data_IF_000047696924
#
_entry.id   IF_000047696924
#
_cell.length_a   1.000
_cell.length_b   1.000
_cell.length_c   1.000
_cell.angle_alpha   90.00
_cell.angle_beta   90.00
_cell.angle_gamma   90.00
#
_symmetry.space_group_name_H-M   'P 1'
#
loop_
_entity.id
_entity.type
_entity.pdbx_description
1 polymer ?
#
# COMPACT_ATOMS: atom_id res chain seq x y z
N UNK A 1 69.79 -4.05 -32.32
CA UNK A 1 70.20 -3.73 -33.27
C UNK A 1 70.23 -2.21 -33.04
N UNK A 2 71.23 -1.44 -33.63
CA UNK A 2 72.09 0.35 -33.07
C UNK A 2 71.54 0.76 -32.28
N UNK A 3 72.58 1.53 -31.12
CA UNK A 3 72.26 2.99 -31.08
C UNK A 3 73.50 4.18 -31.45
N UNK A 4 73.68 5.15 -31.48
CA UNK A 4 73.39 5.82 -29.92
C UNK A 4 73.23 7.30 -30.20
N UNK A 5 73.46 8.25 -29.18
CA UNK A 5 74.12 9.23 -28.59
C UNK A 5 73.96 11.17 -29.74
N UNK A 6 73.72 11.78 -29.03
CA UNK A 6 74.45 12.98 -29.05
C UNK A 6 74.10 14.29 -28.65
N UNK A 7 75.06 14.68 -27.57
CA UNK A 7 74.24 16.18 -27.07
C UNK A 7 74.90 17.52 -28.00
N UNK A 8 74.20 18.94 -27.50
CA UNK A 8 75.03 20.10 -26.84
C UNK A 8 74.38 21.32 -27.69
N UNK A 9 73.99 22.05 -27.06
CA UNK A 9 73.98 23.74 -27.26
C UNK A 9 75.15 24.16 -27.87
N UNK A 10 75.73 25.74 -28.51
CA UNK A 10 75.15 26.68 -28.53
C UNK A 10 74.62 27.87 -29.96
N UNK A 11 74.58 28.96 -29.17
CA UNK A 11 75.16 30.43 -29.75
C UNK A 11 74.55 30.62 -31.16
N UNK A 12 75.05 32.21 -31.86
CA UNK A 12 73.83 33.69 -32.21
C UNK A 12 74.25 34.05 -33.23
N UNK A 13 73.45 33.98 -33.91
CA UNK A 13 73.49 34.83 -36.04
C UNK A 13 73.65 36.56 -35.63
N UNK A 14 74.22 37.26 -35.68
CA UNK A 14 74.43 38.65 -35.65
C UNK A 14 74.20 39.23 -37.06
N UNK A 15 73.68 40.28 -37.10
CA UNK A 15 74.22 41.33 -38.55
C UNK A 15 74.25 42.86 -38.09
N UNK A 16 75.57 43.33 -38.39
CA UNK A 16 76.20 44.96 -38.47
C UNK A 16 75.69 45.19 -39.86
N UNK A 17 75.57 46.65 -39.99
CA UNK A 17 75.84 47.75 -41.06
C UNK A 17 75.37 48.98 -40.53
N UNK A 18 75.79 50.38 -40.82
CA UNK A 18 77.23 50.75 -41.54
C UNK A 18 77.03 52.54 -40.32
N UNK A 19 78.20 52.95 -41.07
CA UNK A 19 78.90 54.04 -40.17
C UNK A 19 78.25 55.34 -41.10
N UNK A 20 78.23 56.57 -40.43
CA UNK A 20 78.59 57.90 -40.64
C UNK A 20 77.86 58.53 -41.64
N UNK A 21 77.68 60.14 -41.74
CA UNK A 21 78.53 60.97 -42.22
C UNK A 21 77.68 62.77 -41.52
N UNK A 22 78.50 63.51 -41.19
CA UNK A 22 78.35 64.92 -40.28
C UNK A 22 77.54 65.77 -40.82
N UNK A 23 77.16 66.59 -40.27
CA UNK A 23 76.13 67.80 -40.70
C UNK A 23 76.34 68.95 -39.57
N UNK A 24 76.58 70.20 -39.60
CA UNK A 24 76.68 71.12 -38.32
C UNK A 24 75.15 71.60 -37.44
N UNK A 25 75.53 72.52 -36.54
CA UNK A 25 74.63 73.06 -36.16
C UNK A 25 73.68 74.19 -36.28
N UNK A 26 72.92 74.51 -35.67
CA UNK A 26 72.39 75.25 -34.75
C UNK A 26 71.76 75.51 -33.37
N UNK A 27 72.42 75.76 -32.96
CA UNK A 27 72.40 76.22 -31.23
C UNK A 27 70.73 76.64 -31.48
N UNK A 28 69.31 75.74 -30.79
CA UNK A 28 67.98 76.06 -30.35
C UNK A 28 68.41 76.04 -28.71
N UNK A 29 68.20 77.34 -28.40
CA UNK A 29 67.90 77.39 -26.91
C UNK A 29 67.52 76.74 -26.46
N UNK A 30 68.16 75.72 -25.09
CA UNK A 30 67.65 74.65 -24.57
C UNK A 30 66.86 75.59 -23.24
N UNK A 31 65.59 74.87 -23.50
CA UNK A 31 64.17 75.53 -22.19
C UNK A 31 65.08 74.42 -20.95
N UNK A 32 65.62 74.85 -19.90
CA UNK A 32 65.57 74.60 -19.01
C UNK A 32 64.28 73.93 -18.44
N UNK A 33 64.47 72.91 -18.97
CA UNK A 33 62.99 71.43 -18.30
C UNK A 33 62.97 71.37 -16.82
N UNK A 34 62.20 72.65 -16.11
CA UNK A 34 61.51 72.37 -15.11
C UNK A 34 61.59 71.22 -14.58
N UNK A 35 62.17 70.09 -13.88
CA UNK A 35 62.43 68.66 -12.93
C UNK A 35 60.60 68.48 -12.60
N UNK A 36 59.90 69.51 -12.21
CA UNK A 36 58.25 69.22 -11.79
C UNK A 36 57.80 68.46 -12.50
N UNK A 37 57.46 68.19 -13.80
CA UNK A 37 57.10 67.12 -14.65
C UNK A 37 57.59 66.18 -14.54
N UNK A 38 58.37 65.58 -14.15
CA UNK A 38 59.00 64.03 -14.25
C UNK A 38 58.73 63.46 -12.79
N UNK A 39 58.70 64.37 -11.53
CA UNK A 39 58.31 64.15 -10.38
C UNK A 39 56.69 63.91 -10.05
N UNK A 40 55.80 65.18 -10.79
CA UNK A 40 54.81 65.18 -11.24
C UNK A 40 54.07 63.59 -12.05
N UNK A 41 54.81 62.82 -12.94
CA UNK A 41 54.56 61.73 -13.61
C UNK A 41 54.87 60.74 -12.95
N UNK A 42 56.22 60.22 -12.13
CA UNK A 42 56.64 59.15 -11.22
C UNK A 42 54.97 59.21 -10.11
N UNK A 43 54.79 60.53 -9.73
CA UNK A 43 53.99 60.35 -8.19
C UNK A 43 52.79 60.19 -9.42
N UNK A 44 51.99 60.66 -9.92
CA UNK A 44 51.03 59.92 -11.33
C UNK A 44 50.72 58.73 -11.49
N UNK A 45 51.59 57.81 -12.00
CA UNK A 45 52.27 56.58 -12.01
C UNK A 45 52.04 55.55 -10.93
N UNK A 46 52.40 56.00 -9.92
CA UNK A 46 52.73 55.22 -8.54
C UNK A 46 51.00 55.35 -7.59
N UNK A 47 50.56 56.35 -7.83
CA UNK A 47 49.07 56.47 -7.33
C UNK A 47 48.00 55.91 -8.59
N UNK A 48 48.18 55.83 -9.45
CA UNK A 48 47.81 54.82 -10.45
C UNK A 48 47.94 53.81 -10.46
N UNK A 49 48.97 52.83 -10.15
CA UNK A 49 49.32 51.48 -10.03
C UNK A 49 48.88 51.15 -8.24
N UNK A 50 48.71 51.81 -7.36
CA UNK A 50 48.55 51.92 -5.96
C UNK A 50 46.14 51.66 -5.96
N UNK A 51 45.86 52.20 -7.01
CA UNK A 51 44.56 52.40 -7.49
C UNK A 51 44.30 50.79 -7.95
N UNK A 52 45.04 51.18 -8.67
CA UNK A 52 44.77 49.36 -9.72
C UNK A 52 45.04 48.10 -8.66
N UNK A 53 45.74 48.14 -7.99
CA UNK A 53 46.05 47.27 -7.15
C UNK A 53 45.04 47.23 -5.61
N UNK A 54 44.49 48.69 -5.10
CA UNK A 54 43.61 48.26 -4.39
C UNK A 54 42.38 47.82 -5.21
N UNK A 55 42.15 47.99 -6.37
CA UNK A 55 40.80 47.38 -7.34
C UNK A 55 40.97 46.02 -7.14
N UNK A 56 42.31 45.46 -8.11
CA UNK A 56 42.77 43.75 -7.99
C UNK A 56 42.39 43.43 -6.20
N UNK A 57 42.73 44.02 -4.98
CA UNK A 57 41.75 43.29 -4.10
C UNK A 57 40.83 43.36 -3.78
N UNK A 58 40.15 44.14 -3.80
CA UNK A 58 38.89 44.41 -3.48
C UNK A 58 38.31 43.37 -4.73
N UNK A 59 38.13 43.42 -6.18
CA UNK A 59 38.14 42.63 -6.72
C UNK A 59 37.92 40.97 -6.33
N UNK A 60 39.36 40.77 -6.25
CA UNK A 60 39.33 39.47 -5.80
C UNK A 60 38.67 39.09 -4.39
N UNK A 61 38.59 39.51 -3.76
CA UNK A 61 37.35 39.45 -2.04
C UNK A 61 36.11 39.25 -1.97
N UNK A 62 35.67 40.45 -3.18
CA UNK A 62 34.42 40.42 -3.32
C UNK A 62 33.99 39.04 -4.52
N UNK A 63 34.97 38.58 -5.40
CA UNK A 63 34.96 37.54 -6.12
C UNK A 63 34.88 36.03 -5.14
N UNK A 64 35.74 36.16 -3.98
CA UNK A 64 36.09 34.98 -3.08
C UNK A 64 34.91 34.50 -2.32
N UNK A 65 33.85 36.35 -2.10
CA UNK A 65 32.87 35.87 -0.65
C UNK A 65 31.54 35.82 -1.62
N UNK A 66 31.46 36.45 -3.11
CA UNK A 66 30.41 35.72 -3.95
C UNK A 66 30.89 34.53 -4.26
N UNK A 67 31.81 33.52 -4.55
CA UNK A 67 31.81 32.33 -4.81
C UNK A 67 31.40 31.26 -3.59
N UNK A 68 32.23 32.16 -2.54
CA UNK A 68 31.81 30.60 -1.01
C UNK A 68 29.68 30.89 -0.99
N UNK A 69 29.28 32.28 -1.32
CA UNK A 69 28.19 32.26 -1.36
C UNK A 69 27.16 31.64 -1.87
N UNK A 70 27.95 31.50 -3.51
CA UNK A 70 27.37 30.42 -4.39
C UNK A 70 27.49 29.17 -3.97
N UNK A 71 28.79 28.64 -3.66
CA UNK A 71 29.36 27.30 -3.10
C UNK A 71 27.80 27.00 -2.16
N UNK A 72 27.93 27.86 -1.14
CA UNK A 72 26.65 27.49 -0.44
C UNK A 72 25.28 27.37 -0.21
N UNK A 73 24.82 28.34 -1.64
CA UNK A 73 23.50 28.18 -2.43
C UNK A 73 23.29 27.13 -2.93
N UNK A 74 24.54 26.58 -3.78
CA UNK A 74 24.54 24.86 -4.43
C UNK A 74 24.61 23.88 -3.72
N UNK A 75 24.96 24.14 -2.54
CA UNK A 75 25.29 22.95 -2.04
C UNK A 75 23.65 22.28 -1.18
N UNK A 76 23.30 23.52 -0.80
CA UNK A 76 21.20 23.60 -0.37
C UNK A 76 20.83 23.11 -1.37
N UNK A 77 21.07 23.67 -2.66
CA UNK A 77 20.23 23.17 -3.54
C UNK A 77 20.24 21.81 -3.98
N UNK A 78 21.91 21.56 -3.76
CA UNK A 78 21.89 19.84 -3.86
C UNK A 78 21.41 18.69 -2.56
N UNK A 79 21.21 19.34 -1.76
CA UNK A 79 20.43 18.67 -0.21
C UNK A 79 19.10 18.56 -0.11
N UNK A 80 18.06 19.93 -1.29
CA UNK A 80 16.74 19.63 -1.39
C UNK A 80 16.61 18.54 -2.69
N UNK A 81 17.91 18.33 -3.61
CA UNK A 81 17.57 17.38 -4.65
C UNK A 81 17.40 16.26 -4.08
N UNK A 82 18.51 15.79 -3.31
CA UNK A 82 18.62 14.80 -2.74
C UNK A 82 17.22 13.78 -1.44
N UNK A 83 17.04 14.93 -1.13
CA UNK A 83 15.19 14.95 -0.33
C UNK A 83 14.07 14.85 -1.60
N UNK A 84 13.91 15.72 -2.58
CA UNK A 84 12.77 15.28 -3.27
C UNK A 84 12.91 13.95 -3.75
N UNK A 85 14.48 13.79 -4.38
CA UNK A 85 14.63 12.11 -5.12
C UNK A 85 13.94 11.26 -4.45
N UNK A 86 14.50 10.85 -3.02
CA UNK A 86 13.77 10.36 -1.83
C UNK A 86 11.89 10.26 -2.04
N UNK A 87 12.05 11.53 -1.52
CA UNK A 87 10.38 11.18 -1.86
C UNK A 87 9.63 10.55 -2.79
N UNK A 88 10.58 11.00 -4.18
CA UNK A 88 10.01 10.73 -5.25
C UNK A 88 10.06 9.15 -5.59
N UNK A 89 10.90 8.26 -4.88
CA UNK A 89 11.43 6.62 -4.89
C UNK A 89 10.54 6.00 -3.78
N UNK A 90 10.27 7.20 -3.03
CA UNK A 90 9.30 6.31 -1.90
C UNK A 90 7.75 6.31 -2.47
N UNK A 91 7.58 7.49 -3.22
CA UNK A 91 6.04 7.61 -4.00
C UNK A 91 5.62 6.84 -4.94
N UNK A 92 6.91 6.49 -5.76
CA UNK A 92 6.83 5.31 -6.84
C UNK A 92 6.70 3.99 -5.91
N UNK A 93 7.75 3.51 -5.10
CA UNK A 93 7.35 2.24 -4.77
C UNK A 93 5.68 2.49 -3.73
N UNK A 94 5.19 2.83 -3.08
CA UNK A 94 4.28 3.35 -2.53
C UNK A 94 2.16 3.31 -4.22
N UNK A 95 3.04 3.91 -4.51
CA UNK A 95 1.92 3.48 -6.21
C UNK A 95 2.36 2.17 -6.51
N UNK A 96 3.87 1.75 -7.30
CA UNK A 96 3.43 0.10 -7.62
C UNK A 96 3.03 -1.00 -6.93
N UNK A 97 2.67 -0.81 -5.13
CA UNK A 97 2.53 -1.62 -4.37
C UNK A 97 0.85 -1.40 -4.28
N UNK A 98 0.19 -0.14 -4.58
CA UNK A 98 -0.82 0.50 -4.84
C UNK A 98 -1.31 -0.39 -6.63
N UNK A 99 -0.46 -0.34 -7.24
CA UNK A 99 -0.85 -0.98 -8.59
C UNK A 99 -0.68 -2.57 -8.57
N UNK A 100 -0.34 -3.20 -7.59
CA UNK A 100 -0.22 -4.82 -7.60
C UNK A 100 -1.20 -5.14 -6.49
N UNK A 101 -1.95 -4.27 -5.92
CA UNK A 101 -3.49 -4.83 -4.97
C UNK A 101 -4.42 -4.36 -6.13
N UNK A 102 -4.25 -3.66 -7.05
CA UNK A 102 -5.63 -3.46 -8.04
C UNK A 102 -5.66 -4.70 -8.94
N UNK A 103 -4.13 -5.10 -9.50
CA UNK A 103 -4.10 -5.95 -10.60
C UNK A 103 -4.43 -7.38 -10.10
N UNK A 104 -4.01 -7.17 -8.29
CA UNK A 104 -4.36 -8.75 -7.79
C UNK A 104 -6.41 -8.74 -7.76
N UNK A 105 -6.90 -7.92 -7.88
CA UNK A 105 -8.31 -7.89 -7.86
C UNK A 105 -9.13 -9.00 -8.87
N UNK A 106 -9.34 -9.83 -8.62
CA UNK A 106 -10.37 -11.13 -9.24
C UNK A 106 -11.92 -10.59 -9.73
N UNK A 107 -12.02 -9.16 -8.98
CA UNK A 107 -13.26 -8.97 -9.26
C UNK A 107 -14.84 -9.66 -8.26
N UNK A 108 -14.12 -10.20 -7.42
CA UNK A 108 -15.30 -11.09 -6.41
C UNK A 108 -15.64 -10.19 -4.94
N UNK A 109 -14.90 -9.52 -4.85
CA UNK A 109 -15.02 -8.68 -3.23
C UNK A 109 -15.11 -7.55 -3.77
N UNK A 110 -14.32 -6.42 -4.32
CA UNK A 110 -13.30 -5.50 -4.67
C UNK A 110 -14.88 -4.28 -4.86
N UNK A 111 -15.06 -3.39 -4.21
CA UNK A 111 -16.15 -2.41 -4.59
C UNK A 111 -15.78 -1.30 -5.39
N UNK A 112 -16.16 -1.10 -6.34
CA UNK A 112 -15.79 -0.39 -8.07
C UNK A 112 -15.53 0.98 -7.47
N UNK A 113 -15.88 1.53 -6.54
CA UNK A 113 -15.97 2.70 -6.32
C UNK A 113 -14.39 2.91 -5.45
N UNK A 114 -14.61 2.59 -4.61
CA UNK A 114 -13.19 2.01 -3.94
C UNK A 114 -12.12 2.05 -5.57
N UNK A 115 -12.12 1.06 -6.03
CA UNK A 115 -11.11 0.55 -7.27
C UNK A 115 -10.78 1.79 -8.30
N UNK A 116 -12.09 2.77 -8.40
CA UNK A 116 -12.17 3.73 -9.06
C UNK A 116 -11.26 4.70 -8.71
N UNK A 117 -11.16 5.05 -7.06
CA UNK A 117 -10.63 5.74 -6.40
C UNK A 117 -9.34 5.48 -6.04
N UNK A 118 -8.93 4.52 -5.99
CA UNK A 118 -6.96 3.77 -5.81
C UNK A 118 -6.81 4.29 -7.13
N UNK A 119 -7.15 3.73 -8.27
CA UNK A 119 -6.69 4.22 -9.97
C UNK A 119 -6.90 5.57 -10.24
N UNK A 120 -7.85 6.34 -9.50
CA UNK A 120 -7.39 8.09 -9.90
C UNK A 120 -5.88 8.24 -8.75
N UNK A 121 -5.82 7.95 -7.58
CA UNK A 121 -4.78 8.26 -6.73
C UNK A 121 -3.95 8.00 -7.38
N UNK A 122 -3.04 6.58 -8.08
CA UNK A 122 -2.51 6.13 -8.51
C UNK A 122 -2.32 7.30 -9.98
N UNK A 123 -3.03 7.28 -10.64
CA UNK A 123 -2.93 8.65 -11.85
C UNK A 123 -2.39 10.04 -11.39
N UNK A 124 -2.78 10.40 -9.97
CA UNK A 124 -2.18 11.57 -9.61
C UNK A 124 -0.42 11.59 -8.75
N UNK A 125 -0.47 10.04 -8.78
CA UNK A 125 0.74 9.75 -8.19
C UNK A 125 1.80 9.82 -9.50
N UNK A 126 1.35 9.49 -10.36
CA UNK A 126 2.12 9.69 -11.71
C UNK A 126 2.48 11.05 -12.08
N UNK A 127 1.50 12.09 -12.12
CA UNK A 127 1.65 13.35 -12.70
C UNK A 127 2.47 14.25 -11.63
N UNK A 128 2.31 13.76 -10.46
CA UNK A 128 2.80 14.49 -9.56
C UNK A 128 4.70 13.85 -9.39
N UNK A 129 4.88 12.74 -9.59
CA UNK A 129 5.74 12.63 -10.00
C UNK A 129 6.64 13.23 -10.90
N UNK A 130 5.97 13.04 -12.10
CA UNK A 130 6.44 13.93 -13.47
C UNK A 130 6.57 14.91 -13.32
N UNK A 131 5.91 15.84 -12.45
CA UNK A 131 6.10 17.30 -12.06
C UNK A 131 7.36 17.27 -11.41
N UNK A 132 7.69 16.36 -10.29
CA UNK A 132 8.90 16.68 -9.72
C UNK A 132 10.33 16.18 -10.42
N UNK A 133 10.27 15.16 -11.57
CA UNK A 133 11.48 14.63 -12.41
C UNK A 133 11.76 16.16 -13.29
N UNK A 134 10.86 16.62 -13.42
CA UNK A 134 10.69 17.97 -14.73
C UNK A 134 11.88 19.00 -13.66
N UNK A 135 11.19 19.11 -12.69
CA UNK A 135 12.47 20.56 -11.39
C UNK A 135 13.86 19.67 -11.56
N UNK A 136 13.68 18.19 -10.94
CA UNK A 136 15.33 17.58 -10.76
C UNK A 136 15.88 17.60 -12.05
N UNK A 137 15.67 17.59 -13.19
CA UNK A 137 16.31 17.44 -14.52
C UNK A 137 16.95 19.16 -14.86
N UNK A 138 16.50 20.07 -13.97
CA UNK A 138 17.21 21.35 -13.67
C UNK A 138 19.20 21.42 -13.42
N UNK A 139 19.42 22.05 -14.25
CA UNK A 139 20.99 21.99 -14.50
C UNK A 139 21.70 22.74 -13.65
N UNK A 140 22.30 22.76 -12.31
CA UNK A 140 22.89 23.07 -11.50
C UNK A 140 23.95 24.12 -12.23
N UNK A 141 23.76 25.63 -12.06
CA UNK A 141 25.02 26.23 -12.73
C UNK A 141 25.98 25.60 -11.94
N UNK A 142 27.67 25.73 -13.16
CA UNK A 142 29.16 26.24 -13.00
C UNK A 142 29.69 27.64 -12.67
N UNK A 143 30.25 27.80 -11.56
CA UNK A 143 31.69 28.97 -11.30
C UNK A 143 32.04 29.24 -12.54
N UNK A 144 32.98 28.02 -12.93
CA UNK A 144 33.60 28.01 -14.01
C UNK A 144 35.33 28.62 -13.45
N UNK A 145 36.22 28.55 -13.99
CA UNK A 145 37.81 29.21 -14.04
C UNK A 145 37.45 30.76 -13.24
N UNK A 146 38.57 30.84 -12.15
CA UNK A 146 38.14 32.32 -11.66
C UNK A 146 39.40 33.69 -12.33
N UNK A 147 38.92 33.91 -12.99
CA UNK A 147 39.15 35.05 -13.68
C UNK A 147 40.42 36.03 -13.34
N UNK A 148 41.53 36.86 -13.53
CA UNK A 148 42.92 37.28 -13.01
C UNK A 148 42.77 38.73 -13.15
N UNK A 149 42.34 39.33 -13.74
CA UNK A 149 42.15 40.94 -13.86
C UNK A 149 40.79 41.62 -13.06
N UNK A 150 40.54 42.43 -12.68
CA UNK A 150 40.00 43.49 -11.98
C UNK A 150 38.53 43.26 -12.33
N UNK A 151 38.67 43.77 -13.26
CA UNK A 151 37.21 44.10 -14.50
C UNK A 151 36.37 42.95 -15.16
N UNK A 152 37.44 41.53 -14.84
CA UNK A 152 36.96 40.39 -15.50
C UNK A 152 36.12 39.90 -13.92
N UNK A 153 36.67 39.94 -12.85
CA UNK A 153 36.90 39.91 -11.53
C UNK A 153 35.39 40.21 -11.38
N UNK A 154 35.33 41.60 -11.58
CA UNK A 154 33.62 42.05 -10.76
C UNK A 154 32.53 41.97 -12.22
N UNK A 155 33.13 41.37 -13.35
CA UNK A 155 31.85 41.02 -13.97
C UNK A 155 31.20 39.36 -13.79
N UNK A 156 32.74 38.36 -13.44
CA UNK A 156 32.00 37.26 -12.87
C UNK A 156 31.43 37.53 -11.33
N UNK A 157 31.69 38.24 -10.74
CA UNK A 157 30.97 38.01 -9.17
C UNK A 157 29.49 38.50 -9.27
N UNK A 158 29.28 39.24 -10.53
CA UNK A 158 27.82 39.54 -10.87
C UNK A 158 27.45 38.23 -11.45
N UNK A 159 27.91 37.92 -12.13
CA UNK A 159 27.41 36.47 -13.19
C UNK A 159 26.70 35.38 -11.81
N UNK A 160 27.89 35.29 -10.99
CA UNK A 160 27.59 34.55 -9.63
C UNK A 160 26.68 35.02 -8.99
N UNK A 161 25.98 36.25 -8.72
CA UNK A 161 25.29 36.69 -8.28
C UNK A 161 23.69 36.53 -8.94
N UNK A 162 23.76 36.17 -9.99
CA UNK A 162 22.50 35.47 -10.73
C UNK A 162 22.68 34.14 -10.67
N UNK A 163 23.51 33.89 -10.81
CA UNK A 163 23.16 32.42 -10.61
C UNK A 163 22.64 31.65 -9.17
N UNK A 164 23.25 32.13 -7.63
CA UNK A 164 23.24 32.43 -6.93
C UNK A 164 21.52 32.46 -6.94
N UNK A 165 20.51 33.65 -7.21
CA UNK A 165 19.61 33.76 -7.54
C UNK A 165 18.49 32.70 -8.18
N UNK A 166 19.40 32.21 -9.01
CA UNK A 166 18.70 30.98 -10.36
C UNK A 166 18.98 29.37 -8.91
N UNK A 167 19.85 29.41 -8.43
CA UNK A 167 19.74 28.42 -7.32
C UNK A 167 19.08 28.29 -5.95
N UNK A 168 18.93 29.72 -5.79
CA UNK A 168 17.62 29.82 -4.90
C UNK A 168 16.20 29.65 -5.09
N UNK A 169 16.30 30.13 -6.25
CA UNK A 169 15.11 30.31 -6.91
C UNK A 169 14.39 28.67 -7.31
N UNK A 170 15.44 28.12 -7.58
CA UNK A 170 15.36 26.48 -8.08
C UNK A 170 15.00 25.42 -6.58
N UNK A 171 15.79 26.25 -5.60
CA UNK A 171 15.57 25.78 -4.09
C UNK A 171 14.31 25.55 -3.37
N UNK A 172 13.38 27.00 -4.16
CA UNK A 172 12.49 27.23 -3.77
C UNK A 172 11.30 26.35 -4.62
N UNK A 173 11.27 26.25 -5.74
CA UNK A 173 10.56 24.97 -6.31
C UNK A 173 11.03 23.62 -6.01
N UNK A 174 12.08 23.03 -5.85
CA UNK A 174 11.92 21.89 -5.37
C UNK A 174 11.50 21.39 -3.75
N UNK A 175 11.86 22.64 -2.79
CA UNK A 175 11.66 22.80 -1.66
C UNK A 175 9.65 22.44 -1.56
N UNK A 176 9.17 22.85 -2.60
CA UNK A 176 7.64 22.95 -3.20
C UNK A 176 6.91 21.64 -3.17
N UNK A 177 7.89 21.00 -3.93
CA UNK A 177 7.57 19.73 -4.07
C UNK A 177 7.65 18.66 -3.33
N UNK A 178 8.07 18.31 -2.78
CA UNK A 178 8.42 17.24 -1.29
C UNK A 178 7.19 17.26 -0.66
N UNK A 179 6.72 18.18 0.31
CA UNK A 179 5.60 18.61 0.63
C UNK A 179 4.37 17.96 -0.68
N UNK A 180 4.50 18.13 -1.79
CA UNK A 180 3.72 18.03 -2.58
C UNK A 180 3.48 16.10 -3.13
N UNK A 181 4.08 15.61 -3.10
CA UNK A 181 4.87 14.24 -3.45
C UNK A 181 4.71 13.49 -1.83
N UNK A 182 4.14 13.78 -0.58
CA UNK A 182 3.91 13.04 0.16
C UNK A 182 2.53 13.47 0.72
N UNK A 183 2.34 14.32 0.49
CA UNK A 183 0.60 14.21 0.40
C UNK A 183 -0.07 13.50 -0.76
N UNK A 184 0.18 13.74 -2.05
CA UNK A 184 -0.10 12.38 -2.80
C UNK A 184 0.27 10.81 -2.39
N UNK A 185 1.53 10.67 -1.88
CA UNK A 185 2.01 9.61 -1.08
C UNK A 185 0.44 9.03 0.00
N UNK A 186 0.10 9.94 0.66
CA UNK A 186 -0.74 9.60 1.75
C UNK A 186 -1.77 9.36 0.95
N UNK A 187 -2.24 9.85 0.25
CA UNK A 187 -3.56 9.63 -0.64
C UNK A 187 -3.62 8.70 -1.50
N UNK A 188 -2.53 8.12 -2.14
CA UNK A 188 -2.40 6.70 -2.60
C UNK A 188 -2.31 5.59 -1.14
N UNK A 189 -1.72 6.05 -0.49
CA UNK A 189 -1.75 5.35 0.81
C UNK A 189 -3.40 4.77 1.39
N UNK A 190 -3.91 5.86 1.49
CA UNK A 190 -5.38 5.94 1.91
C UNK A 190 -6.08 5.19 1.29
N UNK A 191 -6.28 5.48 -0.43
CA UNK A 191 -7.29 4.91 -0.97
C UNK A 191 -6.98 3.39 -1.33
N UNK A 192 -5.80 2.84 -0.91
CA UNK A 192 -5.17 1.47 -0.90
C UNK A 192 -5.78 0.71 0.08
N UNK A 193 -5.58 1.54 1.17
CA UNK A 193 -6.83 0.82 2.56
C UNK A 193 -8.05 1.14 2.39
N UNK A 194 -8.67 1.64 2.11
CA UNK A 194 -9.87 2.24 1.40
C UNK A 194 -10.39 1.09 0.57
N UNK A 195 -9.68 1.11 0.17
CA UNK A 195 -10.08 -0.08 -1.13
C UNK A 195 -10.16 -1.25 -0.76
N UNK A 196 -9.01 -1.83 0.48
CA UNK A 196 -8.37 -3.30 0.99
C UNK A 196 -9.81 -3.21 2.28
N UNK A 197 -10.05 -2.69 2.84
CA UNK A 197 -11.38 -2.64 3.89
C UNK A 197 -12.78 -2.00 3.31
N UNK A 198 -12.58 -2.02 1.80
CA UNK A 198 -14.08 -2.16 1.28
C UNK A 198 -14.07 -3.46 0.86
N UNK A 199 -13.41 -4.18 0.33
CA UNK A 199 -13.61 -5.60 0.08
C UNK A 199 -13.63 -6.86 1.32
N UNK A 200 -12.82 -6.16 2.93
CA UNK A 200 -12.88 -6.61 3.57
C UNK A 200 -14.66 -6.46 4.30
N UNK A 201 -15.61 -5.73 4.24
CA UNK A 201 -16.78 -5.19 4.78
C UNK A 201 -17.58 -6.20 3.35
N UNK A 202 -17.44 -6.15 2.18
CA UNK A 202 -17.83 -6.99 1.34
C UNK A 202 -18.18 -8.79 1.45
N UNK A 203 -17.20 -9.18 2.13
CA UNK A 203 -16.82 -10.66 3.14
C UNK A 203 -18.38 -10.94 3.75
N UNK A 204 -19.13 -9.83 4.36
CA UNK A 204 -20.24 -10.21 5.24
C UNK A 204 -21.72 -10.71 3.87
N UNK A 205 -21.90 -9.41 3.69
CA UNK A 205 -22.80 -9.95 2.53
C UNK A 205 -22.61 -11.27 1.46
N UNK A 206 -21.29 -10.79 1.17
CA UNK A 206 -20.65 -12.17 0.08
C UNK A 206 -21.00 -13.82 0.84
N UNK A 207 -20.88 -14.37 2.12
CA UNK A 207 -21.25 -15.15 2.59
C UNK A 207 -22.94 -15.24 2.71
N UNK A 208 -23.37 -14.19 2.98
CA UNK A 208 -24.86 -14.62 3.24
C UNK A 208 -25.41 -14.97 1.82
N UNK A 209 -25.28 -14.50 0.95
CA UNK A 209 -25.36 -14.95 -0.81
C UNK A 209 -24.95 -16.63 -0.97
N UNK A 210 -23.72 -17.21 -0.22
CA UNK A 210 -23.30 -18.58 -0.43
C UNK A 210 -23.67 -19.56 0.90
N UNK A 211 -25.14 -19.64 1.20
CA UNK A 211 -25.36 -20.54 2.38
C UNK A 211 -25.05 -21.65 2.24
N UNK A 212 -24.97 -22.48 1.13
CA UNK A 212 -24.88 -23.73 1.02
C UNK A 212 -22.92 -24.15 1.18
N UNK A 213 -22.31 -22.93 1.32
CA UNK A 213 -20.49 -23.13 1.30
C UNK A 213 -20.52 -24.27 2.65
N UNK A 214 -19.22 -24.62 2.57
CA UNK A 214 -18.81 -25.25 3.68
C UNK A 214 -18.16 -24.91 5.14
N UNK A 215 -18.33 -25.28 6.27
CA UNK A 215 -18.32 -24.39 7.52
C UNK A 215 -16.61 -23.64 7.49
N UNK A 216 -15.70 -24.28 7.64
CA UNK A 216 -14.76 -24.02 7.08
C UNK A 216 -13.86 -23.18 6.20
N UNK A 217 -14.51 -23.09 4.89
CA UNK A 217 -14.36 -22.39 4.02
C UNK A 217 -14.96 -20.40 4.23
N UNK A 218 -16.07 -20.71 4.86
CA UNK A 218 -16.91 -19.48 5.61
C UNK A 218 -15.78 -18.77 6.77
N UNK A 219 -15.29 -19.97 7.45
CA UNK A 219 -14.36 -19.21 8.57
C UNK A 219 -13.09 -18.48 8.10
N UNK A 220 -12.54 -19.40 7.22
CA UNK A 220 -11.47 -18.92 6.51
C UNK A 220 -11.35 -17.43 5.70
N UNK A 221 -12.97 -17.35 5.28
CA UNK A 221 -13.16 -16.18 4.58
C UNK A 221 -13.05 -15.12 5.77
N UNK A 222 -13.84 -15.39 7.07
CA UNK A 222 -14.62 -14.15 7.96
C UNK A 222 -12.80 -13.95 8.64
N UNK A 223 -12.21 -14.51 8.72
CA UNK A 223 -10.57 -14.31 9.45
C UNK A 223 -9.83 -14.10 8.56
N UNK A 224 -9.89 -13.78 6.84
CA UNK A 224 -9.02 -13.43 6.04
C UNK A 224 -9.61 -12.20 6.05
N UNK A 225 -11.02 -11.46 6.12
CA UNK A 225 -11.71 -10.44 6.29
C UNK A 225 -11.32 -9.72 7.15
N UNK A 226 -11.38 -9.91 8.55
CA UNK A 226 -10.70 -9.81 9.61
C UNK A 226 -9.25 -9.57 9.66
N UNK A 227 -8.74 -10.05 9.13
CA UNK A 227 -7.13 -9.63 9.08
C UNK A 227 -6.95 -8.15 7.78
N UNK A 228 -7.36 -8.40 6.81
CA UNK A 228 -7.73 -7.25 5.92
C UNK A 228 -8.76 -6.18 6.18
N UNK A 229 -8.99 -5.82 7.15
CA UNK A 229 -9.99 -4.48 8.42
C UNK A 229 -9.14 -4.21 8.89
N UNK A 230 -8.18 -5.40 9.58
CA UNK A 230 -6.87 -4.61 10.42
C UNK A 230 -5.78 -4.38 9.66
N UNK A 231 -5.39 -3.99 8.32
CA UNK A 231 -4.41 -3.65 7.92
C UNK A 231 -4.48 -2.22 8.21
N UNK A 232 -3.10 -1.92 8.60
CA UNK A 232 -2.90 -0.38 8.76
C UNK A 232 -1.92 0.50 7.78
N UNK A 233 -0.88 -0.34 7.03
CA UNK A 233 -0.05 0.32 6.31
C UNK A 233 -0.44 -0.31 4.36
N UNK A 234 0.11 0.23 3.59
CA UNK A 234 -0.30 0.05 2.19
C UNK A 234 1.30 -0.16 1.86
N UNK A 235 1.67 -1.54 2.06
CA UNK A 235 2.99 -2.59 1.94
C UNK A 235 2.67 -3.71 1.09
N UNK A 236 3.50 -4.81 0.93
CA UNK A 236 3.52 -6.32 0.41
C UNK A 236 2.78 -7.27 1.21
N UNK A 237 2.81 -6.72 2.48
CA UNK A 237 1.80 -7.57 3.59
C UNK A 237 -0.12 -7.14 3.21
N UNK A 238 -0.07 -6.21 2.91
CA UNK A 238 -1.32 -5.33 2.47
C UNK A 238 -1.83 -6.24 0.93
N UNK A 239 -0.56 -6.57 0.18
CA UNK A 239 -0.91 -6.80 -1.24
C UNK A 239 -1.36 -8.43 -0.55
N UNK A 240 -0.54 -8.97 0.13
CA UNK A 240 -0.94 -10.67 0.21
C UNK A 240 -2.08 -10.92 0.75
N UNK A 241 -2.25 -10.27 2.01
CA UNK A 241 -3.89 -10.27 2.56
C UNK A 241 -4.98 -9.97 2.35
N UNK A 242 -5.12 -9.07 1.04
CA UNK A 242 -6.08 -9.17 -0.22
C UNK A 242 -5.98 -10.62 -0.82
N UNK A 243 -5.04 -10.96 -1.39
CA UNK A 243 -4.94 -12.16 -2.14
C UNK A 243 -5.55 -13.13 -1.43
N UNK A 244 -5.17 -13.52 -0.47
CA UNK A 244 -5.74 -14.44 1.24
C UNK A 244 -7.00 -14.47 1.02
N UNK A 245 -8.26 -12.76 1.24
CA UNK A 245 -9.48 -12.85 1.44
C UNK A 245 -9.81 -13.17 -0.29
N UNK A 246 -9.38 -13.18 -1.34
CA UNK A 246 -9.76 -13.08 -2.34
C UNK A 246 -9.79 -14.79 -3.11
N UNK A 247 -8.85 -15.63 -2.73
CA UNK A 247 -8.76 -16.60 -2.51
C UNK A 247 -9.77 -17.40 -1.60
N UNK A 248 -10.10 -16.92 -0.40
CA UNK A 248 -11.48 -17.59 0.83
C UNK A 248 -11.96 -17.23 0.07
N UNK A 249 -12.73 -16.47 -0.81
CA UNK A 249 -13.89 -15.75 -1.35
C UNK A 249 -13.88 -16.99 -2.54
N UNK A 250 -12.75 -17.64 -3.29
CA UNK A 250 -13.13 -18.03 -4.05
C UNK A 250 -13.10 -19.72 -3.78
N UNK A 251 -12.84 -20.14 -2.50
CA UNK A 251 -12.99 -21.61 -1.90
C UNK A 251 -14.22 -21.54 -1.39
N UNK A 252 -15.08 -20.37 -0.93
CA UNK A 252 -16.52 -20.36 -0.42
C UNK A 252 -17.34 -20.66 -1.96
N UNK A 253 -17.19 -20.21 -3.04
CA UNK A 253 -17.94 -20.30 -4.33
C UNK A 253 -17.56 -21.93 -4.85
N UNK A 254 -16.42 -22.72 -4.78
CA UNK A 254 -16.00 -23.79 -5.03
C UNK A 254 -16.93 -24.48 -4.03
N UNK A 255 -16.60 -24.32 -2.77
CA UNK A 255 -17.50 -25.39 -2.16
C UNK A 255 -18.76 -25.34 -1.86
N UNK A 256 -19.40 -24.03 -2.06
CA UNK A 256 -20.71 -24.02 -1.91
C UNK A 256 -21.37 -24.84 -3.76
N UNK A 257 -20.64 -24.22 -4.79
CA UNK A 257 -21.12 -25.58 -5.70
C UNK A 257 -20.44 -26.79 -6.02
N UNK A 258 -19.84 -27.23 -5.18
CA UNK A 258 -19.42 -28.60 -4.81
C UNK A 258 -20.71 -29.17 -3.99
N UNK A 259 -21.25 -28.59 -3.21
CA UNK A 259 -22.34 -29.10 -2.16
C UNK A 259 -23.70 -29.02 -2.78
N UNK A 260 -23.91 -27.66 -3.44
CA UNK A 260 -25.10 -27.94 -4.77
C UNK A 260 -25.31 -28.78 -5.48
N UNK A 261 -23.96 -29.21 -5.93
CA UNK A 261 -24.29 -30.48 -7.47
C UNK A 261 -24.41 -32.04 -6.71
N UNK A 262 -23.75 -32.18 -5.04
CA UNK A 262 -24.33 -33.28 -4.47
C UNK A 262 -25.55 -33.07 -4.27
N UNK A 263 -26.49 -32.19 -3.50
CA UNK A 263 -27.84 -31.62 -3.44
C UNK A 263 -28.48 -32.26 -4.56
N UNK A 264 -27.78 -32.00 -6.30
CA UNK A 264 -28.71 -32.29 -7.28
C UNK A 264 -29.85 -32.94 -7.29
N UNK A 265 -30.57 -33.65 -8.09
CA UNK A 265 -31.71 -33.95 -8.15
C UNK A 265 -33.26 -33.83 -8.25
N UNK A 266 -33.90 -34.56 -8.28
CA UNK A 266 -35.29 -34.64 -7.72
C UNK A 266 -35.89 -33.79 -6.56
N UNK A 267 -35.15 -34.07 -5.38
CA UNK A 267 -35.22 -33.62 -3.95
C UNK A 267 -34.48 -32.48 -3.94
N UNK A 268 -33.76 -31.55 -5.23
CA UNK A 268 -33.06 -30.59 -4.58
C UNK A 268 -33.87 -29.76 -3.89
N UNK A 269 -34.62 -28.97 -4.54
CA UNK A 269 -35.33 -27.92 -4.25
C UNK A 269 -35.70 -27.76 -2.74
N UNK A 270 -36.70 -29.10 -2.19
CA UNK A 270 -36.90 -29.33 -0.71
C UNK A 270 -35.66 -29.54 0.19
N UNK A 271 -34.54 -29.91 0.21
CA UNK A 271 -33.58 -30.16 0.78
C UNK A 271 -33.01 -28.81 1.26
N UNK A 272 -33.16 -27.68 -0.16
CA UNK A 272 -32.89 -26.86 0.08
C UNK A 272 -34.13 -25.22 1.34
N UNK A 273 -34.94 -26.18 1.51
CA UNK A 273 -36.12 -25.74 2.09
C UNK A 273 -35.67 -26.10 3.19
N UNK A 274 -35.62 -27.55 3.62
CA UNK A 274 -35.45 -28.13 5.22
C UNK A 274 -34.08 -27.03 5.65
N UNK A 275 -33.28 -26.70 4.50
CA UNK A 275 -31.61 -26.44 4.91
C UNK A 275 -32.34 -24.70 5.85
N UNK A 276 -32.60 -23.82 5.03
CA UNK A 276 -33.52 -23.05 5.54
C UNK A 276 -34.39 -22.32 6.71
N UNK A 277 -35.34 -23.48 6.60
CA UNK A 277 -35.92 -23.97 7.63
C UNK A 277 -34.69 -24.11 9.01
N UNK A 278 -33.63 -25.26 9.02
CA UNK A 278 -32.93 -25.24 9.98
C UNK A 278 -32.44 -24.20 10.90
N UNK A 279 -31.93 -23.38 9.36
CA UNK A 279 -31.24 -21.93 9.62
C UNK A 279 -32.02 -21.21 10.41
N UNK A 280 -33.29 -21.44 9.74
CA UNK A 280 -34.23 -20.00 10.66
C UNK A 280 -34.53 -20.27 12.32
N UNK A 281 -34.19 -21.88 12.41
CA UNK A 281 -34.68 -22.52 14.24
C UNK A 281 -33.27 -21.72 14.76
N UNK A 282 -32.09 -22.14 13.91
CA UNK A 282 -30.19 -21.55 15.05
C UNK A 282 -30.27 -20.70 14.66
N UNK A 283 -30.19 -19.34 14.73
CA UNK A 283 -30.02 -18.03 14.30
C UNK A 283 -28.38 -17.83 15.08
N UNK A 284 -27.51 -17.84 14.36
CA UNK A 284 -26.29 -17.02 14.52
C UNK A 284 -25.03 -18.43 14.76
N UNK A 285 -25.58 -19.51 14.15
CA UNK A 285 -24.94 -20.33 14.24
C UNK A 285 -24.64 -20.86 12.80
N UNK A 286 -23.34 -21.37 12.52
CA UNK A 286 -22.76 -21.81 10.66
C UNK A 286 -23.73 -23.17 10.96
N UNK A 287 -24.48 -23.65 10.08
CA UNK A 287 -24.53 -24.80 9.86
C UNK A 287 -24.28 -24.80 8.05
N UNK A 288 -24.42 -26.63 8.18
CA UNK A 288 -23.79 -27.01 7.31
C UNK A 288 -24.80 -28.52 6.78
N UNK A 289 -25.00 -28.52 6.08
CA UNK A 289 -25.88 -30.19 5.49
C UNK A 289 -25.42 -30.98 4.52
N UNK A 290 -25.36 -31.91 4.98
CA UNK A 290 -24.85 -33.37 4.10
C UNK A 290 -26.41 -34.52 3.94
N UNK A 291 -26.67 -34.74 3.29
CA UNK A 291 -27.70 -35.78 2.46
C UNK A 291 -27.87 -37.48 2.09
N UNK A 292 -27.80 -38.20 2.82
CA UNK A 292 -27.13 -39.41 2.91
C UNK A 292 -28.78 -40.39 2.59
N UNK A 293 -28.93 -41.95 1.83
CA UNK A 293 -29.92 -42.33 2.05
C UNK A 293 -30.42 -43.01 3.24
N UNK A 294 -29.26 -43.51 3.87
CA UNK A 294 -29.48 -43.71 5.78
C UNK A 294 -28.67 -43.13 6.47
N UNK A 295 -29.53 -43.20 7.23
CA UNK A 295 -28.20 -41.95 8.73
C UNK A 295 -28.39 -42.71 9.85
N UNK A 296 -27.57 -42.99 10.88
CA UNK A 296 -28.02 -43.78 12.21
C UNK A 296 -28.65 -45.07 11.79
N UNK A 297 -28.53 -45.82 10.63
CA UNK A 297 -29.62 -46.61 10.38
C UNK A 297 -31.04 -46.68 9.99
N UNK A 298 -31.33 -45.38 9.63
CA UNK A 298 -32.83 -45.31 9.03
C UNK A 298 -32.74 -44.23 8.11
N UNK A 299 -33.36 -44.35 7.64
CA UNK A 299 -34.06 -43.83 5.90
C UNK A 299 -35.06 -44.59 5.08
N UNK A 300 -34.96 -45.83 5.66
CA UNK A 300 -35.79 -47.28 4.99
C UNK A 300 -37.34 -47.29 5.10
N UNK A 301 -37.97 -47.74 4.66
CA UNK A 301 -39.22 -48.29 5.05
C UNK A 301 -40.21 -47.30 5.67
N UNK A 302 -40.10 -46.22 5.30
CA UNK A 302 -40.49 -44.86 5.88
C UNK A 302 -39.96 -44.45 7.12
N UNK A 303 -39.47 -45.28 7.78
CA UNK A 303 -38.02 -44.46 8.95
C UNK A 303 -37.41 -43.09 8.48
N UNK A 304 -37.17 -42.33 8.55
CA UNK A 304 -35.89 -41.16 8.76
C UNK A 304 -35.20 -41.03 10.04
N UNK A 305 -33.90 -40.72 9.30
CA UNK A 305 -32.56 -40.41 10.73
C UNK A 305 -32.09 -39.35 10.25
N UNK A 306 -31.96 -38.91 11.39
CA UNK A 306 -31.09 -37.81 11.47
C UNK A 306 -29.23 -37.60 12.81
N UNK A 307 -28.55 -37.07 12.22
CA UNK A 307 -27.52 -37.05 12.97
C UNK A 307 -26.56 -35.33 12.78
N UNK A 308 -26.36 -34.66 13.94
CA UNK A 308 -25.61 -33.55 14.31
C UNK A 308 -24.28 -33.44 14.62
N UNK A 309 -23.54 -33.23 14.57
CA UNK A 309 -22.34 -33.03 14.72
C UNK A 309 -21.45 -31.55 14.73
N UNK A 310 -21.50 -31.67 16.10
CA UNK A 310 -20.86 -29.81 17.08
C UNK A 310 -19.60 -29.57 17.08
N UNK A 311 -19.28 -28.32 17.50
CA UNK A 311 -18.25 -28.18 18.10
C UNK A 311 -18.08 -26.33 18.83
N UNK A 312 -17.26 -26.44 20.23
CA UNK A 312 -18.00 -25.54 21.20
C UNK A 312 -16.40 -24.39 21.11
N UNK A 313 -16.15 -24.07 19.55
CA UNK A 313 -15.19 -23.18 19.34
C UNK A 313 -15.48 -21.78 18.64
N UNK A 314 -14.86 -21.01 18.12
CA UNK A 314 -15.18 -19.74 17.27
C UNK A 314 -14.79 -19.86 16.24
N UNK A 315 -16.35 -19.68 15.35
CA UNK A 315 -17.72 -19.50 15.24
C UNK A 315 -18.07 -20.63 15.54
N UNK A 316 -19.10 -20.58 16.53
CA UNK A 316 -20.51 -21.41 16.76
C UNK A 316 -20.65 -22.27 15.37
N UNK A 317 -20.49 -23.06 15.35
CA UNK A 317 -20.79 -23.86 14.10
C UNK A 317 -21.13 -25.65 14.23
N UNK A 318 -22.03 -26.05 12.95
CA UNK A 318 -22.60 -27.66 13.16
C UNK A 318 -22.58 -27.97 11.81
N UNK A 319 -22.44 -29.72 11.66
CA UNK A 319 -22.85 -30.05 10.37
C UNK A 319 -24.32 -30.98 10.73
N UNK A 320 -24.82 -31.01 10.31
CA UNK A 320 -26.02 -31.73 10.31
C UNK A 320 -26.63 -32.92 9.17
N UNK A 321 -26.71 -33.92 9.29
CA UNK A 321 -26.59 -35.17 8.41
C UNK A 321 -28.33 -35.76 7.95
N UNK A 322 -28.95 -35.62 6.90
CA UNK A 322 -30.18 -36.09 7.12
C UNK A 322 -30.19 -36.90 5.84
N UNK A 323 -31.43 -38.20 6.78
CA UNK A 323 -31.56 -39.33 5.45
C UNK A 323 -32.30 -38.69 4.04
N UNK A 324 -32.31 -38.99 3.35
CA UNK A 324 -33.08 -38.52 2.11
C UNK A 324 -34.71 -38.74 2.19
N UNK A 325 -34.81 -39.68 3.40
CA UNK A 325 -36.21 -39.71 3.57
C UNK A 325 -37.11 -38.86 3.90
N UNK A 326 -35.87 -38.43 4.76
CA UNK A 326 -36.66 -36.54 5.29
C UNK A 326 -37.31 -35.37 4.46
N UNK A 327 -36.46 -35.40 3.61
CA UNK A 327 -36.99 -34.59 2.14
C UNK A 327 -37.92 -35.43 1.03
N UNK A 328 -38.15 -36.45 1.07
CA UNK A 328 -39.25 -36.93 0.12
C UNK A 328 -40.75 -37.00 1.02
N UNK A 329 -40.67 -37.29 2.80
CA UNK A 329 -42.03 -36.98 3.44
C UNK A 329 -42.35 -35.34 3.83
N UNK A 330 -41.31 -34.40 3.43
CA UNK A 330 -41.61 -32.89 3.69
C UNK A 330 -42.49 -32.35 3.15
N UNK A 331 -43.75 -31.78 3.53
CA UNK A 331 -43.42 -30.81 4.54
C UNK A 331 -44.14 -31.82 6.38
N UNK A 332 -44.44 -33.30 6.10
CA UNK A 332 -44.75 -33.55 7.00
C UNK A 332 -44.21 -33.17 8.93
N UNK A 333 -45.33 -32.94 9.62
CA UNK A 333 -44.91 -32.54 11.02
C UNK A 333 -43.86 -33.57 11.37
N UNK A 334 -43.63 -34.95 11.38
CA UNK A 334 -42.76 -35.72 11.71
C UNK A 334 -41.39 -35.17 11.30
N UNK A 335 -41.31 -34.86 10.22
CA UNK A 335 -40.37 -34.34 9.05
C UNK A 335 -39.69 -33.12 9.85
N UNK A 336 -40.44 -32.10 10.30
CA UNK A 336 -39.95 -30.90 11.06
C UNK A 336 -39.58 -31.37 12.28
N UNK A 337 -40.51 -31.70 12.98
CA UNK A 337 -39.91 -32.33 14.15
C UNK A 337 -38.85 -32.89 14.61
N UNK A 338 -38.16 -33.89 13.74
CA UNK A 338 -36.89 -34.54 13.73
C UNK A 338 -35.66 -33.09 13.22
N UNK A 339 -35.87 -32.20 12.42
CA UNK A 339 -35.33 -31.44 11.73
C UNK A 339 -35.06 -30.28 13.25
N UNK A 340 -36.08 -30.02 13.66
CA UNK A 340 -36.14 -29.13 14.91
C UNK A 340 -35.23 -30.16 15.97
N UNK A 341 -35.09 -31.16 16.36
CA UNK A 341 -34.43 -31.88 17.23
C UNK A 341 -32.95 -32.23 16.65
N UNK A 342 -32.73 -32.05 15.52
CA UNK A 342 -31.13 -31.96 14.65
C UNK A 342 -30.93 -30.32 14.98
N UNK A 343 -31.17 -29.66 15.05
CA UNK A 343 -30.93 -28.28 15.15
C UNK A 343 -31.02 -27.91 16.56
N UNK A 344 -31.51 -28.68 17.84
CA UNK A 344 -31.28 -28.58 18.82
C UNK A 344 -29.93 -29.24 19.23
N UNK A 345 -29.33 -29.82 18.72
CA UNK A 345 -28.00 -30.70 19.11
C UNK A 345 -27.49 -29.35 18.80
N UNK A 346 -27.22 -28.70 17.06
CA UNK A 346 -26.49 -27.49 16.83
C UNK A 346 -26.66 -26.08 17.52
N UNK A 347 -27.69 -26.13 17.95
CA UNK A 347 -27.97 -24.54 18.75
C UNK A 347 -27.25 -24.82 20.28
N UNK A 348 -26.93 -26.17 20.68
CA UNK A 348 -26.10 -25.95 22.09
C UNK A 348 -24.94 -25.47 22.01
N UNK A 349 -24.23 -25.36 20.64
CA UNK A 349 -23.04 -24.62 20.78
C UNK A 349 -23.12 -23.32 21.44
N UNK A 350 -24.56 -22.48 21.76
CA UNK A 350 -24.53 -21.30 22.21
C UNK A 350 -25.57 -21.45 23.61
N UNK A 351 -25.27 -22.40 23.67
CA UNK A 351 -25.93 -22.38 25.67
C UNK A 351 -25.39 -24.01 26.10
N UNK A 352 -24.08 -24.10 26.02
CA UNK A 352 -23.32 -25.22 26.48
C UNK A 352 -23.53 -25.27 28.02
N UNK A 353 -23.52 -23.71 29.56
CA UNK A 353 -23.59 -23.62 30.49
C UNK A 353 -24.82 -23.68 31.05
N UNK A 354 -25.73 -24.02 29.62
CA UNK A 354 -27.71 -24.31 30.43
C UNK A 354 -27.90 -25.63 30.57
N UNK A 355 -26.61 -26.72 30.55
CA UNK A 355 -27.33 -28.22 30.57
C UNK A 355 -26.38 -28.66 30.90
N UNK A 356 -26.43 -30.29 31.34
CA UNK A 356 -25.90 -30.63 31.36
C UNK A 356 -24.99 -31.83 30.22
N UNK A 357 -23.70 -31.38 29.28
CA UNK A 357 -23.53 -31.74 28.16
C UNK A 357 -22.99 -32.78 28.33
N UNK A 358 -22.11 -33.61 29.12
CA UNK A 358 -21.54 -35.11 29.72
C UNK A 358 -22.01 -35.92 29.05
N UNK A 359 -23.09 -35.99 28.85
CA UNK A 359 -23.50 -37.43 28.39
C UNK A 359 -24.61 -37.55 27.54
N UNK A 360 -23.98 -38.41 26.64
CA UNK A 360 -24.88 -38.68 25.56
C UNK A 360 -26.75 -38.60 26.05
N UNK A 361 -27.10 -39.26 26.80
CA UNK A 361 -28.76 -39.19 27.53
C UNK A 361 -29.11 -37.72 27.87
N UNK A 362 -27.92 -36.70 28.20
CA UNK A 362 -28.58 -35.57 28.46
C UNK A 362 -28.20 -34.51 27.48
N UNK A 363 -27.73 -34.53 26.13
CA UNK A 363 -27.51 -34.32 25.43
C UNK A 363 -28.67 -34.20 24.14
N UNK A 364 -29.07 -35.82 23.85
CA UNK A 364 -30.64 -35.75 23.50
C UNK A 364 -31.81 -35.35 24.22
N UNK A 365 -31.30 -35.81 25.07
CA UNK A 365 -32.77 -34.54 26.29
C UNK A 365 -32.88 -33.18 25.96
N UNK A 366 -31.73 -32.63 25.85
CA UNK A 366 -31.49 -31.04 25.05
C UNK A 366 -32.11 -30.58 23.80
N UNK A 367 -31.56 -31.81 23.34
CA UNK A 367 -32.19 -31.87 21.62
C UNK A 367 -33.82 -31.41 21.48
N UNK A 368 -34.38 -32.75 22.25
CA UNK A 368 -35.66 -33.03 22.46
C UNK A 368 -36.31 -31.93 23.19
N UNK A 369 -35.76 -31.67 24.17
CA UNK A 369 -36.33 -30.26 24.59
C UNK A 369 -36.04 -29.20 24.00
N UNK A 370 -35.45 -28.59 23.14
CA UNK A 370 -35.70 -27.64 21.76
C UNK A 370 -36.48 -28.17 20.86
N UNK A 371 -36.82 -28.92 20.44
CA UNK A 371 -37.81 -28.76 19.39
C UNK A 371 -39.58 -29.09 20.43
N UNK A 372 -39.54 -29.13 21.62
CA UNK A 372 -41.02 -29.34 22.43
C UNK A 372 -40.56 -27.58 22.74
N UNK A 373 -39.43 -26.90 22.70
CA UNK A 373 -39.77 -25.36 23.20
C UNK A 373 -40.12 -24.91 22.25
N UNK A 374 -39.70 -25.10 20.94
CA UNK A 374 -40.15 -24.59 19.80
C UNK A 374 -41.60 -24.97 18.96
N UNK A 375 -42.40 -26.09 19.97
CA UNK A 375 -43.92 -26.11 19.58
C UNK A 375 -43.86 -27.25 18.89
N UNK A 376 -43.07 -28.32 18.73
CA UNK A 376 -43.37 -29.69 18.40
C UNK A 376 -43.76 -30.63 18.65
N UNK A 377 -44.92 -31.42 18.97
CA UNK A 377 -45.55 -32.12 19.28
C UNK A 377 -45.59 -33.77 19.28
N UNK A 378 -45.09 -33.70 17.38
CA UNK A 378 -44.81 -35.01 16.77
C UNK A 378 -43.82 -36.10 17.63
N UNK A 379 -43.76 -37.06 18.08
CA UNK A 379 -42.90 -38.27 18.69
C UNK A 379 -41.46 -38.33 17.93
N UNK A 380 -41.33 -38.11 16.85
CA UNK A 380 -39.92 -37.42 15.81
C UNK A 380 -39.17 -36.62 16.34
N UNK A 381 -40.24 -35.59 17.08
CA UNK A 381 -38.84 -34.55 18.04
C UNK A 381 -37.68 -35.42 18.84
N UNK A 382 -37.54 -36.46 19.06
CA UNK A 382 -37.04 -37.11 19.61
C UNK A 382 -37.84 -38.29 20.94
N UNK A 383 -38.63 -37.82 21.70
CA UNK A 383 -39.92 -38.43 22.83
C UNK A 383 -39.80 -39.56 22.00
N UNK A 384 -39.89 -40.49 20.93
CA UNK A 384 -40.19 -41.50 20.83
C UNK A 384 -39.15 -42.43 20.79
N UNK A 385 -37.65 -41.85 20.54
CA UNK A 385 -36.34 -42.50 21.00
C UNK A 385 -35.99 -42.60 22.32
N UNK A 386 -36.37 -41.12 23.24
CA UNK A 386 -35.30 -41.13 23.80
C UNK A 386 -36.19 -40.26 25.28
N UNK A 387 -37.55 -40.32 25.02
CA UNK A 387 -38.71 -40.12 25.93
C UNK A 387 -38.64 -38.31 26.16
N UNK A 388 -39.51 -38.08 27.29
CA UNK A 388 -39.98 -37.12 27.30
C UNK A 388 -38.81 -36.52 28.18
N UNK A 389 -37.93 -35.16 27.96
CA UNK A 389 -37.01 -34.84 28.91
C UNK A 389 -37.89 -34.06 30.03
N UNK A 390 -37.28 -33.72 30.83
CA UNK A 390 -37.73 -32.80 32.27
C UNK A 390 -37.89 -31.34 31.95
N UNK A 391 -38.95 -31.02 32.75
CA UNK A 391 -39.18 -29.09 32.18
C UNK A 391 -38.67 -28.65 32.85
N UNK A 392 -37.40 -28.97 33.19
CA UNK A 392 -35.77 -27.78 33.57
C UNK A 392 -35.06 -27.89 32.57
N UNK A 393 -35.19 -28.68 31.33
CA UNK A 393 -34.42 -28.63 30.37
C UNK A 393 -35.27 -27.63 29.26
N UNK A 394 -36.86 -28.26 29.03
CA UNK A 394 -37.72 -27.49 28.00
C UNK A 394 -37.34 -25.72 28.26
N UNK A 395 -37.55 -25.76 29.55
CA UNK A 395 -37.37 -24.46 30.13
C UNK A 395 -36.44 -23.81 29.70
N UNK A 396 -34.81 -24.55 29.80
CA UNK A 396 -34.21 -24.05 29.44
C UNK A 396 -33.79 -23.82 28.37
N UNK A 397 -34.15 -24.19 26.96
CA UNK A 397 -33.83 -24.65 25.94
C UNK A 397 -34.64 -23.66 25.65
N UNK A 398 -35.82 -23.38 26.11
CA UNK A 398 -36.90 -21.78 24.99
C UNK A 398 -36.09 -20.90 25.83
N UNK A 399 -35.36 -20.71 26.90
CA UNK A 399 -34.55 -19.12 27.14
C UNK A 399 -33.22 -19.27 26.66
N UNK A 400 -32.75 -20.36 25.45
CA UNK A 400 -31.58 -20.18 24.89
C UNK A 400 -32.09 -19.52 23.55
N UNK A 401 -33.04 -19.27 23.42
CA UNK A 401 -33.28 -18.47 21.87
C UNK A 401 -33.21 -17.04 22.10
#
# INVERSE_FOLDING_TARGET
MSAPHGFSEPSPGGHVLPAHIVSAFPQAPRPRKRRTGLLIGIFGALVAVAVVGALQITANLGYDDTRAEFDGARDTAQDTIAEVTLASDQLASTSDTATLLLNSDSGVLADATAKEALSASITEASDASASADQVLDTALPDAGAKPTVFWELFGASEGLRLDIQDLEDLDTELSEESPALADVETLVTDAGLAFLGSAATAAAPFEAAHLSAKNDDVIALRDAASTAAGASALDDSAVATFVALQDAAAQVVASENAELSEKAGPLQGVRLEIEAYARSLAPGVLLEFDWNPLVNNAGENGSMGGLTTWWWDEPDRAVIELSNSVAEQWPADRSKALVAHEVGHAISVKCEDMYDSSTQDSIEKWATAWAISMGFTDDANGVWAYGYPPQSYIDAAAGCR
#
